data_IF_981415046846
#
_entry.id   IF_981415046846
#
_cell.length_a   1.000
_cell.length_b   1.000
_cell.length_c   1.000
_cell.angle_alpha   90.00
_cell.angle_beta   90.00
_cell.angle_gamma   90.00
#
_symmetry.space_group_name_H-M   'P 1'
#
loop_
_entity.id
_entity.type
_entity.pdbx_description
1 polymer ?
#
# COMPACT_ATOMS: atom_id res chain seq x y z
N UNK A 1 15.65 -32.71 -42.60
CA UNK A 1 15.76 -31.64 -41.88
C UNK A 1 16.61 -30.87 -42.48
N UNK A 2 17.09 -29.58 -42.61
CA UNK A 2 17.89 -29.27 -43.60
C UNK A 2 18.80 -28.00 -42.94
N UNK A 3 19.67 -27.98 -43.24
CA UNK A 3 20.66 -27.13 -41.94
C UNK A 3 20.60 -25.94 -41.52
N UNK A 4 19.42 -25.09 -42.22
CA UNK A 4 19.01 -23.61 -41.84
C UNK A 4 17.82 -23.98 -40.67
N UNK A 5 16.75 -25.42 -40.62
CA UNK A 5 15.52 -25.64 -39.91
C UNK A 5 16.61 -25.96 -38.62
N UNK A 6 17.66 -27.17 -38.32
CA UNK A 6 18.34 -27.16 -37.29
C UNK A 6 18.93 -26.40 -36.63
N UNK A 7 19.76 -25.03 -37.48
CA UNK A 7 19.95 -23.95 -36.99
C UNK A 7 18.87 -23.48 -36.23
N UNK A 8 17.49 -22.90 -36.79
CA UNK A 8 16.59 -22.24 -36.20
C UNK A 8 16.17 -23.06 -34.73
N UNK A 9 15.65 -24.43 -34.95
CA UNK A 9 15.04 -25.35 -33.96
C UNK A 9 16.59 -25.27 -32.99
N UNK A 10 17.53 -24.95 -33.11
CA UNK A 10 18.66 -25.15 -31.56
C UNK A 10 18.04 -23.32 -31.43
N UNK A 11 18.48 -22.67 -32.29
CA UNK A 11 18.09 -20.96 -31.74
C UNK A 11 17.01 -21.23 -30.90
N UNK A 12 15.54 -21.57 -31.31
CA UNK A 12 14.49 -21.78 -30.93
C UNK A 12 14.49 -22.51 -29.15
N UNK A 13 14.83 -23.78 -29.54
CA UNK A 13 14.91 -24.76 -28.13
C UNK A 13 15.91 -23.56 -27.06
N UNK A 14 17.38 -23.12 -27.46
CA UNK A 14 18.01 -22.41 -26.30
C UNK A 14 17.18 -21.45 -26.28
N UNK A 15 16.31 -20.05 -26.79
CA UNK A 15 15.94 -18.67 -26.30
C UNK A 15 14.85 -19.51 -25.09
N UNK A 16 13.95 -20.46 -25.65
CA UNK A 16 12.95 -21.71 -24.66
C UNK A 16 13.67 -21.73 -23.38
N UNK A 17 14.86 -22.16 -23.46
CA UNK A 17 15.40 -22.65 -22.37
C UNK A 17 16.16 -21.19 -21.27
N UNK A 18 15.94 -20.47 -22.29
CA UNK A 18 16.74 -18.67 -21.43
C UNK A 18 15.55 -18.60 -20.89
N UNK A 19 14.12 -18.61 -21.31
CA UNK A 19 13.09 -18.04 -20.75
C UNK A 19 12.55 -18.74 -19.56
N UNK A 20 12.87 -20.14 -19.62
CA UNK A 20 12.21 -20.69 -18.65
C UNK A 20 13.20 -20.49 -17.26
N UNK A 21 14.65 -20.42 -17.58
CA UNK A 21 15.53 -20.05 -16.57
C UNK A 21 15.54 -18.88 -16.06
N UNK A 22 15.20 -17.70 -16.72
CA UNK A 22 14.61 -16.47 -16.03
C UNK A 22 13.40 -16.57 -15.75
N UNK A 23 12.37 -17.04 -15.88
CA UNK A 23 11.10 -16.91 -15.17
C UNK A 23 10.85 -17.76 -14.05
N UNK A 24 12.10 -18.91 -13.72
CA UNK A 24 12.35 -19.09 -12.67
C UNK A 24 13.21 -18.89 -11.93
N UNK A 25 14.12 -17.83 -12.20
CA UNK A 25 14.64 -16.92 -11.29
C UNK A 25 14.12 -15.87 -10.39
N UNK A 26 13.30 -15.24 -11.56
CA UNK A 26 12.90 -14.03 -11.00
C UNK A 26 11.07 -14.63 -10.35
N UNK A 27 10.88 -15.75 -10.45
CA UNK A 27 9.74 -15.90 -9.52
C UNK A 27 10.19 -16.68 -7.98
N UNK A 28 11.48 -16.95 -7.87
CA UNK A 28 12.29 -17.48 -6.63
C UNK A 28 12.46 -16.40 -6.27
N UNK A 29 13.22 -15.15 -6.98
CA UNK A 29 13.33 -13.88 -6.40
C UNK A 29 12.42 -13.20 -5.20
N UNK A 30 11.28 -13.49 -6.09
CA UNK A 30 9.98 -12.95 -5.50
C UNK A 30 9.19 -13.27 -4.19
N UNK A 31 9.82 -14.88 -4.48
CA UNK A 31 9.09 -15.71 -3.37
C UNK A 31 9.84 -15.59 -2.14
N UNK A 32 11.21 -15.68 -2.48
CA UNK A 32 12.41 -14.91 -1.35
C UNK A 32 11.89 -13.41 -0.10
N UNK A 33 11.75 -12.56 -1.68
CA UNK A 33 11.22 -11.18 -0.88
C UNK A 33 9.62 -11.36 -0.31
N UNK A 34 9.05 -12.13 -0.51
CA UNK A 34 7.97 -12.41 -0.03
C UNK A 34 8.24 -13.12 1.51
N UNK A 35 8.92 -13.87 1.66
CA UNK A 35 9.78 -14.74 2.91
C UNK A 35 10.36 -13.76 3.52
N UNK A 36 10.77 -13.00 2.96
CA UNK A 36 12.18 -11.95 3.99
C UNK A 36 11.32 -11.12 4.78
N UNK A 37 9.48 -10.35 4.00
CA UNK A 37 9.04 -9.75 5.02
C UNK A 37 8.07 -10.48 6.17
N UNK A 38 7.84 -11.41 5.43
CA UNK A 38 6.62 -12.42 6.17
C UNK A 38 7.24 -13.23 6.95
N UNK A 39 8.43 -13.51 6.96
CA UNK A 39 8.61 -14.53 7.85
C UNK A 39 9.40 -13.61 9.59
N UNK A 40 9.98 -12.45 9.23
CA UNK A 40 10.37 -11.50 10.03
C UNK A 40 9.60 -11.00 11.44
N UNK A 41 9.44 -10.71 12.39
CA UNK A 41 8.65 -10.24 13.52
C UNK A 41 7.81 -8.70 12.96
N UNK A 42 6.94 -8.84 12.28
CA UNK A 42 6.10 -7.61 12.30
C UNK A 42 5.35 -6.93 13.01
N UNK A 43 5.42 -7.66 14.58
CA UNK A 43 4.34 -6.95 15.11
C UNK A 43 4.28 -5.22 15.55
N UNK A 44 3.28 -5.27 15.75
CA UNK A 44 3.99 -3.45 16.09
C UNK A 44 3.98 -3.20 17.52
N UNK A 45 4.75 -2.30 17.97
CA UNK A 45 5.20 -2.52 19.34
C UNK A 45 4.49 -1.04 19.68
N UNK A 46 2.77 -1.07 20.33
CA UNK A 46 1.83 0.22 20.55
C UNK A 46 2.18 1.04 20.76
N UNK A 47 3.49 0.74 22.11
CA UNK A 47 4.22 1.85 23.24
C UNK A 47 5.51 2.45 22.57
N UNK A 48 5.76 2.28 21.31
CA UNK A 48 6.78 3.04 20.28
C UNK A 48 5.92 3.90 19.98
N UNK A 49 4.64 3.72 19.36
CA UNK A 49 3.85 4.99 18.62
C UNK A 49 3.87 6.52 19.10
N UNK A 50 4.87 7.75 18.64
CA UNK A 50 4.94 8.89 19.32
C UNK A 50 3.78 9.48 19.28
N UNK A 51 2.63 9.40 18.90
CA UNK A 51 1.46 9.84 19.41
C UNK A 51 0.31 8.96 20.15
N UNK A 52 0.47 8.41 20.33
CA UNK A 52 -0.47 7.30 21.44
C UNK A 52 -2.14 7.13 20.87
N UNK A 53 -2.72 6.48 21.94
CA UNK A 53 -3.76 5.72 21.64
C UNK A 53 -4.82 6.95 22.02
N UNK A 54 -5.88 6.59 20.86
CA UNK A 54 -7.29 7.64 21.17
C UNK A 54 -8.68 7.09 20.94
N UNK A 55 -8.61 6.06 21.48
CA UNK A 55 -10.24 5.29 21.98
C UNK A 55 -11.30 5.75 22.11
N UNK A 56 -11.48 6.99 22.20
CA UNK A 56 -12.71 7.70 22.36
C UNK A 56 -12.80 8.76 21.13
N UNK A 57 -11.95 9.03 20.37
CA UNK A 57 -12.76 9.30 18.53
C UNK A 57 -13.51 8.94 18.12
N UNK A 58 -14.17 9.84 17.92
CA UNK A 58 -15.97 9.25 17.15
C UNK A 58 -15.07 9.47 15.52
N UNK A 59 -15.36 8.44 15.18
CA UNK A 59 -15.28 8.00 13.70
C UNK A 59 -16.31 8.98 12.65
N UNK A 60 -16.09 9.59 12.01
CA UNK A 60 -16.60 10.38 11.23
C UNK A 60 -17.16 9.80 9.34
N UNK A 61 -15.87 9.88 9.21
CA UNK A 61 -15.53 9.45 7.82
C UNK A 61 -13.92 8.32 7.53
N UNK A 62 -14.03 8.18 6.38
CA UNK A 62 -12.96 7.21 6.59
C UNK A 62 -11.76 8.02 5.13
N UNK A 63 -10.56 7.68 5.50
CA UNK A 63 -9.62 8.34 4.15
C UNK A 63 -8.84 6.93 3.13
N UNK A 64 -9.04 6.83 2.58
CA UNK A 64 -8.11 5.84 1.62
C UNK A 64 -6.83 6.18 1.50
N UNK A 65 -5.51 6.32 2.02
CA UNK A 65 -4.13 6.72 1.55
C UNK A 65 -3.63 5.60 0.48
N UNK A 66 -3.22 6.12 -0.67
CA UNK A 66 -2.50 5.44 -1.31
C UNK A 66 -0.76 6.23 -1.76
N UNK A 67 0.02 5.30 -1.42
CA UNK A 67 1.23 5.58 -2.09
C UNK A 67 2.23 5.77 -3.15
N UNK A 68 2.52 6.20 -3.38
CA UNK A 68 3.39 6.64 -4.68
C UNK A 68 4.93 5.35 -4.56
N UNK A 69 5.23 4.48 -5.19
CA UNK A 69 5.93 4.13 -4.32
C UNK A 69 7.53 4.63 -4.79
N UNK A 70 8.13 4.45 -6.06
CA UNK A 70 8.69 4.91 -6.94
C UNK A 70 9.50 6.46 -5.88
N UNK A 71 8.31 7.43 -5.87
CA UNK A 71 8.62 8.23 -4.93
C UNK A 71 9.36 8.16 -3.37
N UNK A 72 8.71 7.22 -2.74
CA UNK A 72 8.58 6.45 -1.47
C UNK A 72 10.17 6.19 -1.66
N UNK A 73 10.34 4.87 -2.43
CA UNK A 73 11.42 3.91 -2.34
C UNK A 73 12.73 5.04 -2.53
N UNK A 74 12.69 5.95 -3.82
CA UNK A 74 14.08 7.08 -3.54
C UNK A 74 14.00 7.55 -2.36
N UNK A 75 12.99 8.11 -0.82
CA UNK A 75 13.20 8.68 -0.61
C UNK A 75 13.57 7.43 0.76
N UNK A 76 13.50 6.64 0.63
CA UNK A 76 13.98 5.34 1.68
C UNK A 76 15.54 5.05 1.42
N UNK A 77 16.09 4.96 0.08
CA UNK A 77 17.57 4.79 -0.48
C UNK A 77 17.66 5.95 -0.29
N UNK A 78 17.71 7.29 -0.21
CA UNK A 78 18.43 8.63 0.72
C UNK A 78 18.98 8.22 2.55
N UNK A 79 17.80 7.53 2.96
CA UNK A 79 17.94 7.67 3.98
C UNK A 79 18.48 6.37 4.59
N UNK A 80 18.53 5.07 3.72
CA UNK A 80 19.38 3.67 4.39
C UNK A 80 20.22 3.60 3.92
N UNK A 81 20.57 3.94 2.28
CA UNK A 81 21.46 3.65 1.16
C UNK A 81 21.08 2.40 0.75
N UNK A 82 21.99 1.54 0.51
CA UNK A 82 21.47 -0.08 -0.01
C UNK A 82 21.21 -1.00 0.94
N UNK A 83 21.19 -0.57 2.15
CA UNK A 83 21.23 -1.51 3.33
C UNK A 83 19.60 -1.17 3.71
N UNK A 84 18.54 -1.37 3.00
CA UNK A 84 17.03 -1.16 3.22
C UNK A 84 16.86 -2.14 4.19
N UNK A 85 16.10 -1.65 4.95
CA UNK A 85 14.71 -2.60 6.03
C UNK A 85 14.76 -4.23 5.47
N UNK A 86 14.56 -5.05 5.61
CA UNK A 86 13.78 -6.32 5.56
C UNK A 86 12.48 -5.78 4.81
N UNK A 87 11.44 -4.59 6.15
CA UNK A 87 10.18 -4.55 6.02
C UNK A 87 9.73 -3.87 4.68
N UNK A 88 10.77 -3.29 4.13
CA UNK A 88 11.09 -2.57 2.96
C UNK A 88 11.37 -3.59 1.79
N UNK A 89 12.10 -4.48 1.90
CA UNK A 89 12.72 -5.24 0.43
C UNK A 89 12.07 -5.46 -0.41
N UNK A 90 10.52 -6.14 -0.24
CA UNK A 90 9.35 -5.91 -0.98
C UNK A 90 9.07 -5.15 -2.12
N UNK A 91 9.37 -3.83 -1.28
CA UNK A 91 8.61 -2.53 -2.04
C UNK A 91 9.72 -1.93 -2.47
N UNK A 92 10.47 -1.54 -2.01
CA UNK A 92 11.83 -1.12 -3.03
C UNK A 92 13.34 -1.99 -2.83
N UNK A 93 13.27 -2.77 -2.90
CA UNK A 93 14.32 -3.96 -3.53
C UNK A 93 14.25 -4.28 -4.85
N UNK A 94 15.22 -5.52 -5.23
CA UNK A 94 15.44 -5.26 -6.67
C UNK A 94 14.04 -6.40 -7.58
N UNK A 95 13.03 -6.68 -6.30
CA UNK A 95 12.74 -8.06 -7.31
C UNK A 95 11.04 -7.44 -8.06
N UNK A 96 10.57 -6.44 -7.54
CA UNK A 96 9.39 -5.55 -8.16
C UNK A 96 9.26 -4.74 -8.06
N UNK A 97 8.86 -3.92 -9.37
CA UNK A 97 8.72 -2.33 -8.91
C UNK A 97 6.95 -2.34 -8.69
N UNK A 98 6.61 -1.49 -7.59
CA UNK A 98 5.44 -1.18 -7.51
C UNK A 98 5.21 0.64 -7.66
N UNK A 99 4.02 0.42 -8.40
CA UNK A 99 3.39 2.28 -8.92
C UNK A 99 2.52 2.58 -7.92
N UNK A 100 1.11 3.15 -7.33
CA UNK A 100 0.63 2.87 -6.48
C UNK A 100 0.22 2.21 -5.45
N UNK A 101 0.47 1.75 -4.05
CA UNK A 101 -0.13 0.81 -3.49
C UNK A 101 -1.05 1.67 -2.43
N UNK A 102 -1.57 0.32 -1.51
CA UNK A 102 -2.20 1.40 -0.40
C UNK A 102 -1.46 1.20 0.92
N UNK A 103 -1.49 2.70 1.31
CA UNK A 103 -0.96 2.99 2.47
C UNK A 103 -2.00 2.44 3.85
N UNK A 104 -2.94 2.91 3.65
CA UNK A 104 -4.07 2.26 4.92
C UNK A 104 -5.21 2.58 4.66
N UNK A 105 -6.52 2.58 5.33
CA UNK A 105 -7.46 3.39 5.06
C UNK A 105 -8.22 3.41 6.62
N UNK A 106 -7.66 4.76 7.02
CA UNK A 106 -8.26 5.48 8.56
C UNK A 106 -9.42 6.26 8.53
N UNK A 107 -9.81 5.44 10.54
CA UNK A 107 -11.21 6.04 10.20
C UNK A 107 -10.64 7.15 10.87
N UNK A 108 -11.21 8.60 10.46
CA UNK A 108 -11.35 10.36 11.42
C UNK A 108 -12.42 10.45 11.77
N UNK A 109 -12.49 11.65 12.31
CA UNK A 109 -12.79 12.39 13.17
C UNK A 109 -12.79 13.68 12.24
N UNK A 110 -13.90 14.14 12.03
CA UNK A 110 -14.16 15.48 11.64
C UNK A 110 -14.12 16.90 11.91
N UNK A 111 -13.80 16.73 13.23
CA UNK A 111 -13.56 18.22 14.68
C UNK A 111 -12.03 17.32 15.07
N UNK A 112 -11.44 17.37 14.46
CA UNK A 112 -9.69 16.99 14.96
C UNK A 112 -9.12 18.26 14.40
N UNK A 113 -8.09 18.45 15.02
CA UNK A 113 -7.61 19.51 15.23
C UNK A 113 -5.59 19.20 15.08
N UNK A 114 -5.48 18.34 15.64
CA UNK A 114 -4.33 17.48 15.52
C UNK A 114 -4.38 16.39 15.24
N UNK A 115 -3.03 15.16 14.54
CA UNK A 115 -3.45 13.71 14.50
C UNK A 115 -3.81 12.47 15.65
N UNK A 116 -3.79 13.10 16.70
CA UNK A 116 -3.86 12.45 18.23
C UNK A 116 -5.33 12.77 18.30
N UNK A 117 -5.64 13.47 17.37
CA UNK A 117 -7.75 13.62 17.88
C UNK A 117 -8.38 12.80 17.21
N UNK A 118 -7.79 11.73 16.44
CA UNK A 118 -8.20 10.92 15.21
C UNK A 118 -8.21 9.67 15.88
N UNK A 119 -9.44 8.74 15.50
CA UNK A 119 -9.37 7.31 16.39
C UNK A 119 -8.24 6.78 16.01
N UNK A 120 -7.40 5.94 17.29
CA UNK A 120 -6.15 5.83 16.57
C UNK A 120 -6.59 4.42 18.21
N UNK A 121 -5.36 3.23 17.60
CA UNK A 121 -5.43 1.76 18.39
C UNK A 121 -6.12 1.95 19.53
N UNK A 122 -7.69 1.71 18.95
CA UNK A 122 -9.24 1.96 19.89
C UNK A 122 -9.34 0.33 20.60
N UNK A 123 -8.89 -0.94 20.29
CA UNK A 123 -8.08 -1.84 20.77
C UNK A 123 -7.34 -2.00 21.69
N UNK A 124 -5.99 -1.18 21.56
CA UNK A 124 -4.65 -1.30 22.18
C UNK A 124 -3.73 -2.02 21.48
N UNK A 125 -2.71 -2.63 22.04
CA UNK A 125 -1.52 -4.04 21.55
C UNK A 125 -2.35 -4.69 21.10
N UNK A 126 -2.13 -5.00 19.95
CA UNK A 126 -2.77 -6.30 19.35
C UNK A 126 -2.08 -7.48 18.88
N UNK A 127 -2.46 -8.75 18.98
CA UNK A 127 -1.38 -9.54 18.68
C UNK A 127 -0.93 -9.40 16.93
N UNK A 128 -0.07 -9.87 16.28
CA UNK A 128 0.27 -10.03 15.43
C UNK A 128 -0.34 -10.38 14.43
N UNK A 129 -0.90 -10.41 13.01
CA UNK A 129 -2.19 -10.83 12.26
C UNK A 129 -1.27 -12.06 11.71
N UNK A 130 -1.61 -13.24 11.27
CA UNK A 130 -1.63 -13.94 11.17
C UNK A 130 -1.08 -14.04 9.54
N UNK A 131 0.50 -14.88 9.61
CA UNK A 131 0.83 -14.46 7.93
C UNK A 131 0.37 -14.78 6.82
N UNK A 132 -0.53 -15.58 6.76
CA UNK A 132 -1.21 -16.27 5.23
C UNK A 132 -2.42 -14.91 5.50
N UNK A 133 -3.07 -14.32 6.16
CA UNK A 133 -3.87 -13.31 6.17
C UNK A 133 -2.70 -12.14 5.25
N UNK A 134 -2.10 -11.16 6.24
CA UNK A 134 -0.72 -10.28 5.68
C UNK A 134 -0.54 -11.05 4.05
N UNK A 135 -0.26 -12.01 3.47
CA UNK A 135 0.79 -12.44 2.78
C UNK A 135 -0.79 -12.48 1.38
N UNK A 136 -2.07 -12.64 1.74
CA UNK A 136 -2.95 -12.29 0.73
C UNK A 136 -2.77 -10.95 0.07
N UNK A 137 -2.67 -9.81 0.95
CA UNK A 137 -2.56 -8.28 0.60
C UNK A 137 -1.27 -8.02 0.15
N UNK A 138 -0.10 -8.69 0.19
CA UNK A 138 0.96 -8.10 0.06
C UNK A 138 1.47 -7.52 -1.36
N UNK A 139 0.49 -7.89 -2.64
CA UNK A 139 0.32 -7.66 -3.61
C UNK A 139 -0.20 -5.91 -4.47
N UNK A 140 -1.18 -5.54 -2.88
CA UNK A 140 -1.38 -4.23 -3.13
C UNK A 140 -0.43 -3.01 -1.40
N UNK A 141 -0.34 -3.58 -0.91
CA UNK A 141 0.10 -3.33 0.42
C UNK A 141 1.49 -3.96 0.56
N UNK A 142 2.40 -3.62 -0.01
CA UNK A 142 4.11 -4.43 0.01
C UNK A 142 4.91 -4.92 1.11
N UNK A 143 4.07 -4.92 2.63
CA UNK A 143 4.98 -4.89 3.67
C UNK A 143 4.03 -5.19 4.80
N UNK A 144 4.61 -5.94 5.15
CA UNK A 144 3.92 -6.76 6.67
C UNK A 144 3.82 -5.73 7.72
N UNK A 145 4.83 -5.40 8.53
CA UNK A 145 5.00 -4.50 8.83
C UNK A 145 4.08 -3.01 9.03
N UNK A 146 3.65 -2.83 8.15
CA UNK A 146 2.60 -1.56 7.32
C UNK A 146 1.51 -2.31 7.52
N UNK A 147 1.00 -3.44 6.67
CA UNK A 147 0.04 -3.99 6.93
C UNK A 147 -0.73 -4.29 8.66
N UNK A 148 0.24 -4.94 9.34
CA UNK A 148 0.25 -5.09 11.08
C UNK A 148 0.34 -3.57 11.51
N UNK A 149 1.21 -2.33 11.42
CA UNK A 149 0.96 -1.18 12.11
C UNK A 149 -0.62 -0.89 11.69
N UNK A 150 -0.90 -0.69 10.48
CA UNK A 150 -2.04 0.13 10.11
C UNK A 150 -3.68 -0.70 9.95
N UNK A 151 -3.29 -2.00 10.79
CA UNK A 151 -4.36 -2.77 10.91
C UNK A 151 -4.17 -2.22 12.88
N UNK A 152 -3.58 -2.22 13.90
CA UNK A 152 -3.63 -1.86 15.10
C UNK A 152 -3.98 -0.34 15.54
N UNK A 153 -3.80 0.31 14.57
CA UNK A 153 -3.55 1.52 14.86
C UNK A 153 -4.87 1.76 14.05
N UNK A 154 -5.24 1.81 12.87
CA UNK A 154 -6.35 2.20 12.34
C UNK A 154 -7.55 1.68 11.80
N UNK A 155 -7.34 0.26 11.55
CA UNK A 155 -8.42 -0.83 11.42
C UNK A 155 -8.93 -1.56 12.73
N UNK A 156 -8.55 -1.82 13.57
CA UNK A 156 -9.57 -1.89 14.66
C UNK A 156 -10.21 -1.21 15.31
N UNK A 157 -10.17 0.12 14.78
CA UNK A 157 -11.44 1.13 15.39
C UNK A 157 -12.68 1.11 14.56
N UNK A 158 -12.80 0.32 13.17
CA UNK A 158 -13.45 0.35 12.55
C UNK A 158 -13.78 -1.06 11.93
N UNK A 159 -13.19 -1.95 11.95
CA UNK A 159 -13.53 -2.90 11.79
C UNK A 159 -12.88 -4.42 13.30
N UNK A 160 -13.98 -5.78 12.97
CA UNK A 160 -14.17 -6.64 13.38
C UNK A 160 -12.85 -7.34 13.79
N UNK A 161 -11.64 -7.61 12.53
CA UNK A 161 -10.94 -8.46 12.43
C UNK A 161 -10.06 -8.07 11.41
N UNK A 162 -8.47 -8.24 10.66
CA UNK A 162 -7.89 -7.44 9.80
C UNK A 162 -8.18 -8.11 8.79
N UNK A 163 -8.79 -9.32 8.21
CA UNK A 163 -9.09 -9.74 7.22
C UNK A 163 -9.99 -9.24 6.75
N UNK A 164 -11.29 -8.74 7.35
CA UNK A 164 -12.31 -7.93 6.57
C UNK A 164 -11.65 -6.00 6.55
N UNK A 165 -10.63 -5.35 7.12
CA UNK A 165 -10.16 -4.51 7.06
C UNK A 165 -9.08 -4.09 5.31
N UNK A 166 -8.39 -5.22 5.58
CA UNK A 166 -7.63 -5.32 4.22
C UNK A 166 -8.45 -5.67 3.07
N UNK A 167 -9.63 -6.66 3.24
CA UNK A 167 -10.16 -6.78 2.19
C UNK A 167 -10.99 -5.06 1.40
N UNK A 168 -11.65 -4.61 2.67
CA UNK A 168 -12.39 -3.29 2.17
C UNK A 168 -11.48 -2.32 1.59
N UNK A 169 -10.40 -2.17 2.09
CA UNK A 169 -8.78 -1.50 1.01
C UNK A 169 -9.05 -1.81 -0.08
N UNK A 170 -8.81 -3.08 -0.30
CA UNK A 170 -8.02 -3.84 -1.67
C UNK A 170 -9.64 -3.88 -2.61
N UNK A 171 -10.69 -3.57 -2.15
CA UNK A 171 -12.02 -3.50 -2.50
C UNK A 171 -12.04 -1.51 -3.24
N UNK A 172 -11.98 -1.08 -2.34
CA UNK A 172 -12.01 0.34 -3.01
C UNK A 172 -10.47 1.07 -3.63
N UNK A 173 -9.65 0.27 -3.66
CA UNK A 173 -8.28 0.49 -4.54
C UNK A 173 -8.08 0.23 -5.73
N UNK A 174 -9.18 -1.17 -5.92
CA UNK A 174 -9.10 -1.99 -7.49
C UNK A 174 -10.76 -1.64 -7.74
N UNK A 175 -11.61 -0.19 -7.01
CA UNK A 175 -12.11 0.45 -8.40
C UNK A 175 -11.84 1.64 -8.97
N UNK A 176 -10.45 1.75 -9.09
CA UNK A 176 -9.98 2.82 -9.49
C UNK A 176 -8.92 2.33 -10.33
N UNK A 177 -8.81 3.24 -11.58
CA UNK A 177 -7.98 3.91 -12.28
C UNK A 177 -6.80 4.52 -11.67
N UNK A 178 -5.42 4.36 -11.56
CA UNK A 178 -4.67 5.15 -11.06
C UNK A 178 -3.14 5.16 -12.41
N UNK A 179 -2.66 6.46 -12.71
CA UNK A 179 -1.50 6.47 -13.44
C UNK A 179 -0.75 5.89 -13.11
N UNK A 180 0.36 4.77 -14.00
CA UNK A 180 1.28 3.95 -14.07
C UNK A 180 2.99 4.95 -14.20
N UNK A 181 2.37 6.36 -14.06
CA UNK A 181 3.84 7.23 -13.88
C UNK A 181 3.98 8.72 -13.48
N UNK A 182 4.28 9.24 -12.89
CA UNK A 182 4.38 10.01 -11.77
C UNK A 182 3.95 11.15 -12.78
N UNK A 183 3.36 11.98 -12.18
CA UNK A 183 2.71 13.30 -12.31
C UNK A 183 3.21 14.19 -11.94
N UNK A 184 3.80 15.60 -12.28
CA UNK A 184 4.43 16.52 -12.31
C UNK A 184 4.25 17.61 -11.04
N UNK A 185 2.81 17.32 -11.03
CA UNK A 185 1.81 18.56 -10.13
C UNK A 185 0.62 17.48 -9.31
N UNK A 186 0.32 18.20 -7.99
CA UNK A 186 -0.89 17.20 -7.09
C UNK A 186 -2.60 17.94 -8.39
N UNK A 187 -2.34 18.84 -8.97
CA UNK A 187 -3.41 19.55 -9.80
C UNK A 187 -3.88 18.37 -10.97
N UNK A 188 -2.17 18.13 -11.27
CA UNK A 188 -2.68 17.25 -12.88
C UNK A 188 -2.58 15.79 -12.46
N UNK A 189 -2.68 15.53 -11.09
CA UNK A 189 -3.08 13.89 -10.56
C UNK A 189 -4.40 13.89 -10.31
N UNK A 190 -4.79 15.02 -9.96
CA UNK A 190 -6.35 14.98 -9.13
C UNK A 190 -6.97 15.06 -10.56
N UNK A 191 -6.80 16.10 -11.74
CA UNK A 191 -7.36 15.92 -13.08
C UNK A 191 -7.07 14.44 -13.33
N UNK A 192 -6.59 13.81 -13.54
CA UNK A 192 -6.19 12.46 -14.39
C UNK A 192 -7.14 11.39 -13.49
N UNK A 193 -7.02 11.42 -12.24
CA UNK A 193 -7.38 10.53 -11.14
C UNK A 193 -9.25 10.93 -11.62
N UNK A 194 -9.75 12.27 -11.86
CA UNK A 194 -11.31 12.51 -11.70
C UNK A 194 -11.78 12.18 -13.30
N UNK A 195 -10.38 12.34 -14.05
CA UNK A 195 -10.98 11.99 -15.58
C UNK A 195 -11.38 10.95 -15.99
N UNK A 196 -10.72 9.78 -15.20
CA UNK A 196 -10.11 8.30 -15.29
C UNK A 196 -11.09 7.67 -14.28
N UNK A 197 -12.15 8.19 -13.51
CA UNK A 197 -12.86 7.71 -12.50
C UNK A 197 -14.14 8.31 -11.99
N UNK A 198 -14.91 8.33 -12.90
CA UNK A 198 -16.08 8.99 -12.81
C UNK A 198 -16.83 9.18 -11.57
N UNK A 199 -17.18 8.26 -10.80
CA UNK A 199 -17.62 8.55 -9.25
C UNK A 199 -16.77 8.93 -8.14
N UNK A 200 -15.68 9.85 -8.80
CA UNK A 200 -14.73 10.70 -8.04
C UNK A 200 -14.95 11.87 -8.35
N UNK A 201 -15.37 12.19 -10.08
CA UNK A 201 -15.98 13.75 -10.39
C UNK A 201 -15.92 14.69 -9.65
N UNK A 202 -17.08 14.48 -8.96
CA UNK A 202 -16.97 16.27 -8.14
C UNK A 202 -16.87 16.08 -6.57
N UNK A 203 -16.05 15.08 -6.42
CA UNK A 203 -15.59 14.83 -5.05
C UNK A 203 -14.15 15.53 -5.34
N UNK A 204 -13.67 15.80 -3.57
CA UNK A 204 -12.44 16.86 -3.70
C UNK A 204 -11.44 15.85 -2.72
N UNK A 205 -10.46 15.62 -3.46
CA UNK A 205 -9.11 14.58 -3.21
C UNK A 205 -8.43 15.36 -2.40
N UNK A 206 -7.48 14.54 -1.69
CA UNK A 206 -6.44 15.11 -0.85
C UNK A 206 -5.04 14.61 -1.34
N UNK A 207 -4.24 15.07 -0.86
CA UNK A 207 -3.11 14.42 -1.39
C UNK A 207 -1.51 15.21 -0.26
N UNK A 208 -0.62 14.54 0.31
CA UNK A 208 0.68 14.89 0.93
C UNK A 208 1.83 14.37 0.04
N UNK A 209 2.77 15.00 0.08
CA UNK A 209 4.20 14.61 -0.41
C UNK A 209 3.39 13.59 -2.13
N UNK A 210 4.16 12.23 -1.35
CA UNK A 210 3.82 11.38 -2.89
C UNK A 210 2.62 10.40 -2.42
N UNK A 211 1.63 11.02 -1.72
CA UNK A 211 0.32 9.99 -1.45
C UNK A 211 -0.75 10.94 -2.18
N UNK A 212 -1.69 10.16 -2.24
CA UNK A 212 -2.98 10.71 -2.86
C UNK A 212 -4.26 9.63 -1.59
N UNK A 213 -5.50 10.62 -1.34
CA UNK A 213 -6.06 10.53 -0.21
C UNK A 213 -7.47 10.75 -0.92
N UNK A 214 -8.28 10.10 -0.92
CA UNK A 214 -9.66 9.49 -1.33
C UNK A 214 -11.08 9.40 0.14
N UNK A 215 -12.03 10.41 0.26
CA UNK A 215 -12.64 10.33 1.18
C UNK A 215 -13.40 9.34 1.40
N UNK A 216 -14.48 8.78 2.19
CA UNK A 216 -15.67 8.02 2.42
C UNK A 216 -16.28 8.45 3.32
N UNK A 217 -17.81 8.34 3.53
CA UNK A 217 -18.43 8.65 4.12
C UNK A 217 -18.71 7.03 5.12
N UNK A 218 -19.57 7.40 6.50
CA UNK A 218 -19.75 5.54 6.95
C UNK A 218 -20.53 4.43 5.85
N UNK A 219 -21.21 5.42 5.03
CA UNK A 219 -21.99 4.21 4.24
C UNK A 219 -21.16 3.61 2.69
N UNK A 220 -19.97 4.00 2.89
CA UNK A 220 -18.80 4.69 1.57
C UNK A 220 -18.90 4.91 0.49
N UNK A 221 -19.80 6.11 0.57
CA UNK A 221 -19.96 6.89 -0.48
C UNK A 221 -18.83 7.53 -0.47
N UNK A 222 -18.46 8.21 -1.42
CA UNK A 222 -18.01 9.14 -1.96
C UNK A 222 -17.79 10.68 -1.59
N UNK A 223 -16.91 11.36 -0.78
CA UNK A 223 -17.02 12.59 -0.56
C UNK A 223 -15.61 13.39 -0.34
N UNK A 224 -16.47 14.62 -0.22
CA UNK A 224 -15.35 15.27 -0.41
C UNK A 224 -13.84 15.29 0.53
N UNK A 225 -12.96 15.12 0.47
CA UNK A 225 -12.09 15.46 1.76
C UNK A 225 -12.06 16.24 2.38
N UNK A 226 -11.69 16.63 3.70
CA UNK A 226 -12.26 17.92 4.37
C UNK A 226 -10.19 18.47 4.20
N UNK A 227 -10.71 19.61 4.04
CA UNK A 227 -9.14 20.59 4.15
C UNK A 227 -8.68 20.10 5.37
N UNK A 228 -7.54 19.05 5.38
CA UNK A 228 -6.35 18.73 6.66
C UNK A 228 -5.96 19.63 7.31
N UNK A 229 -6.64 19.90 8.52
CA UNK A 229 -6.50 20.96 9.75
C UNK A 229 -5.01 20.06 10.75
N UNK A 230 -5.14 19.14 10.16
CA UNK A 230 -3.46 18.03 11.12
C UNK A 230 -2.67 18.13 10.52
N UNK A 231 -2.59 18.38 9.25
CA UNK A 231 -1.12 18.68 8.76
C UNK A 231 0.21 17.45 7.91
N UNK A 232 -1.17 16.45 7.41
CA UNK A 232 -0.86 15.33 6.40
C UNK A 232 -0.77 16.13 5.15
#
# INVERSE_FOLDING_TARGET
>A
MNQKQTMQLSIFVVCFFMFLLAGWYYFSQHKQAVSTVVDSNYDYVMKNDPIGQNKKAKTNYYTLVLSWSPAFCDAQRKRYGENLPDALELQCGKTQQFGWVIHGLWPQNEKARRVADHPRFCKGDLPMVDHEVIQQFLAESPSANLLQGEWEKHGACAFNNPQDYFEKQRELYRTLKLPNYELSSRNELFHWVKKNNPHLKQANLGASRNELFICYDLSWNVIDCPRSRTGY
#
